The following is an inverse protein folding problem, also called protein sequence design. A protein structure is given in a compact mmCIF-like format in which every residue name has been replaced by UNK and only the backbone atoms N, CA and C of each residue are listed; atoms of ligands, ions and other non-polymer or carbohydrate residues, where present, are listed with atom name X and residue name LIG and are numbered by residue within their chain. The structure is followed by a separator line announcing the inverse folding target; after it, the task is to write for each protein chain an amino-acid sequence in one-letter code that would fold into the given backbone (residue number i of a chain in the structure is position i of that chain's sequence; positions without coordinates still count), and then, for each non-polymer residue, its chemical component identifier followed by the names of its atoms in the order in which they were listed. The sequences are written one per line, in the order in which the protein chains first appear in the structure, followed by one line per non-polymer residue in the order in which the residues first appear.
data_IF_412832152920
#
_entry.id   IF_412832152920
#
_cell.length_a   1.000
_cell.length_b   1.000
_cell.length_c   1.000
_cell.angle_alpha   90.00
_cell.angle_beta   90.00
_cell.angle_gamma   90.00
#
_symmetry.space_group_name_H-M   'P 1'
#
loop_
_entity.id
_entity.type
_entity.pdbx_description
1 polymer ?
#
# COMPACT_ATOMS: atom_id res chain seq x y z
N UNK A 1 37.60 14.23 15.62
CA UNK A 1 36.67 15.10 14.85
C UNK A 1 36.05 14.33 14.00
N UNK A 2 34.46 13.94 13.77
CA UNK A 2 33.56 13.57 13.08
C UNK A 2 33.34 14.08 12.08
N UNK A 3 33.66 14.84 11.01
CA UNK A 3 33.17 15.88 10.09
C UNK A 3 32.21 15.21 9.48
N UNK A 4 30.92 15.67 10.32
CA UNK A 4 29.62 15.58 9.34
C UNK A 4 30.00 16.16 7.90
N UNK A 5 30.66 16.13 6.65
CA UNK A 5 30.31 16.51 5.50
C UNK A 5 28.45 16.52 5.16
N UNK A 6 27.90 17.85 5.35
CA UNK A 6 26.72 18.29 4.85
C UNK A 6 27.22 18.58 3.47
N UNK A 7 27.05 17.29 2.63
CA UNK A 7 27.33 17.29 1.62
C UNK A 7 25.67 17.76 0.69
N UNK A 8 25.66 18.63 0.36
CA UNK A 8 24.08 19.34 -0.30
C UNK A 8 24.42 18.71 -1.76
N UNK A 9 23.69 17.22 -2.10
CA UNK A 9 23.58 16.70 -3.06
C UNK A 9 22.49 16.82 -4.05
N UNK A 10 22.69 17.83 -5.03
CA UNK A 10 21.33 18.10 -5.62
C UNK A 10 21.74 16.77 -6.67
N UNK A 11 20.14 16.35 -7.28
CA UNK A 11 19.87 15.95 -8.53
C UNK A 11 21.07 15.16 -8.93
N UNK A 12 21.81 16.54 -9.67
CA UNK A 12 22.57 16.50 -10.46
C UNK A 12 23.95 16.16 -10.64
N UNK A 13 24.42 16.43 -9.02
CA UNK A 13 25.58 15.52 -8.83
C UNK A 13 25.27 13.84 -8.46
N UNK A 14 24.41 13.55 -8.04
CA UNK A 14 24.15 12.33 -7.53
C UNK A 14 23.85 11.48 -9.53
N UNK A 15 23.42 12.21 -10.49
CA UNK A 15 23.29 11.77 -11.25
C UNK A 15 24.53 11.41 -11.99
N UNK A 16 25.83 12.77 -11.96
CA UNK A 16 26.89 12.32 -12.52
C UNK A 16 27.65 11.46 -11.81
N UNK A 17 27.88 11.07 -10.57
CA UNK A 17 28.37 10.27 -9.54
C UNK A 17 27.66 8.84 -10.41
N UNK A 18 26.72 8.59 -9.99
CA UNK A 18 25.81 7.29 -11.22
C UNK A 18 26.56 6.99 -12.53
N UNK A 19 26.51 7.97 -12.91
CA UNK A 19 27.07 7.67 -14.64
C UNK A 19 28.69 7.49 -14.84
N UNK A 20 29.18 7.54 -13.78
CA UNK A 20 31.07 7.59 -13.48
C UNK A 20 31.08 5.89 -13.24
N UNK A 21 30.06 5.53 -12.32
CA UNK A 21 30.10 3.89 -11.58
C UNK A 21 30.65 3.21 -12.65
N UNK A 22 31.09 1.61 -12.31
CA UNK A 22 31.40 0.87 -13.36
C UNK A 22 30.22 -0.13 -13.45
N UNK A 23 30.31 -0.51 -14.58
CA UNK A 23 29.03 -1.07 -15.22
C UNK A 23 28.26 -2.26 -14.16
N UNK A 24 28.97 -2.92 -13.40
CA UNK A 24 28.63 -3.95 -12.50
C UNK A 24 27.97 -3.19 -11.39
N UNK A 25 28.35 -1.83 -10.74
CA UNK A 25 27.94 -1.02 -9.73
C UNK A 25 26.84 -0.33 -10.21
N UNK A 26 26.51 -0.14 -11.66
CA UNK A 26 25.34 0.67 -12.37
C UNK A 26 24.29 -0.54 -12.40
N UNK A 27 24.78 -2.32 -12.35
CA UNK A 27 23.19 -3.18 -12.53
C UNK A 27 23.17 -3.29 -10.82
N UNK A 28 23.56 -2.89 -10.00
CA UNK A 28 23.32 -3.38 -8.81
C UNK A 28 22.33 -2.38 -8.20
N UNK A 29 22.85 -0.66 -8.69
CA UNK A 29 22.05 0.40 -8.36
C UNK A 29 20.52 0.07 -8.87
N UNK A 30 20.82 -0.20 -10.44
CA UNK A 30 19.52 -0.43 -11.13
C UNK A 30 18.52 -1.36 -10.61
N UNK A 31 18.87 -2.42 -10.00
CA UNK A 31 18.29 -3.47 -9.14
C UNK A 31 17.52 -3.07 -7.82
N UNK A 32 18.22 -2.00 -7.39
CA UNK A 32 17.89 -1.86 -6.28
C UNK A 32 17.05 -0.61 -6.30
N UNK A 33 17.37 0.75 -7.04
CA UNK A 33 16.34 1.29 -7.62
C UNK A 33 15.03 0.54 -7.87
N UNK A 34 14.60 -0.25 -8.68
CA UNK A 34 13.42 -0.84 -9.29
C UNK A 34 13.32 -1.68 -8.29
N UNK A 35 13.82 -2.44 -7.20
CA UNK A 35 12.86 -3.06 -6.21
C UNK A 35 12.17 -1.93 -5.62
N UNK A 36 12.55 -0.47 -4.87
CA UNK A 36 11.90 0.18 -4.24
C UNK A 36 11.23 1.36 -5.60
N UNK A 37 10.72 1.09 -6.51
CA UNK A 37 9.72 1.69 -7.53
C UNK A 37 8.74 0.55 -7.21
N UNK A 38 9.16 -0.71 -7.30
CA UNK A 38 8.07 -1.30 -7.42
C UNK A 38 7.27 -1.71 -6.58
N UNK A 39 7.81 -1.77 -5.15
CA UNK A 39 7.26 -1.40 -3.67
C UNK A 39 6.66 -0.06 -3.50
N UNK A 40 6.97 0.67 -4.14
CA UNK A 40 5.77 2.36 -4.02
C UNK A 40 4.90 1.99 -4.77
N UNK A 41 4.84 1.01 -6.14
CA UNK A 41 3.85 1.10 -6.71
C UNK A 41 2.78 -0.37 -6.06
N UNK A 42 3.38 -1.28 -5.35
CA UNK A 42 2.63 -2.10 -4.72
C UNK A 42 1.93 -1.58 -3.91
N UNK A 43 2.73 -0.70 -3.08
CA UNK A 43 2.27 -0.16 -2.15
C UNK A 43 0.77 1.19 -2.69
N UNK A 44 0.89 1.57 -3.42
CA UNK A 44 -0.06 2.45 -4.08
C UNK A 44 -1.20 1.20 -4.84
N UNK A 45 -0.57 0.30 -5.35
CA UNK A 45 -2.01 -1.11 -5.20
C UNK A 45 -2.66 -1.58 -4.37
N UNK A 46 -1.78 -1.98 -3.25
CA UNK A 46 -2.70 -1.95 -1.98
C UNK A 46 -3.40 -0.97 -1.68
N UNK A 47 -3.01 0.32 -1.49
CA UNK A 47 -4.09 1.54 -1.37
C UNK A 47 -5.40 0.99 -2.12
N UNK A 48 -5.59 1.35 -2.89
CA UNK A 48 -5.92 1.45 -3.97
C UNK A 48 -7.44 0.10 -3.75
N UNK A 49 -6.54 -1.36 -3.56
CA UNK A 49 -7.38 -2.15 -3.24
C UNK A 49 -8.18 -2.20 -1.68
N UNK A 50 -7.26 -1.10 -0.72
CA UNK A 50 -7.69 -0.97 0.44
C UNK A 50 -9.09 -0.06 0.26
N UNK A 51 -9.84 -0.74 0.45
CA UNK A 51 -11.62 0.15 0.43
C UNK A 51 -11.57 0.87 1.50
N UNK A 52 -12.02 2.51 1.25
CA UNK A 52 -12.47 2.84 2.36
C UNK A 52 -13.90 2.95 3.13
N UNK A 53 -14.33 1.92 2.18
CA UNK A 53 -15.67 1.56 2.33
C UNK A 53 -16.43 0.76 3.01
N UNK A 54 -15.45 -0.08 4.00
CA UNK A 54 -16.19 -0.87 4.71
C UNK A 54 -15.94 -0.56 6.14
N UNK A 55 -16.95 0.80 6.47
CA UNK A 55 -17.12 1.34 7.69
C UNK A 55 -17.89 0.43 8.35
N UNK A 56 -17.54 0.11 10.03
CA UNK A 56 -18.21 -0.54 10.92
C UNK A 56 -19.92 -0.35 10.85
N UNK A 57 -20.34 0.80 10.65
CA UNK A 57 -21.94 1.02 10.09
C UNK A 57 -22.39 0.36 9.14
N UNK A 58 -21.93 0.10 7.99
CA UNK A 58 -22.29 -0.13 7.29
C UNK A 58 -22.09 -2.02 6.74
N UNK A 59 -21.16 -2.60 7.77
CA UNK A 59 -21.44 -3.59 8.72
C UNK A 59 -22.41 -3.79 9.86
N UNK A 60 -22.42 -3.40 10.67
CA UNK A 60 -23.92 -3.30 11.32
C UNK A 60 -24.97 -3.26 11.18
N UNK A 61 -25.03 -2.48 9.72
CA UNK A 61 -26.52 -2.30 9.36
C UNK A 61 -26.49 -3.47 8.14
N UNK A 62 -25.84 -4.82 7.53
CA UNK A 62 -26.09 -5.16 6.45
C UNK A 62 -26.29 -6.73 7.62
N UNK A 63 -25.72 -6.54 8.79
CA UNK A 63 -25.54 -7.81 10.17
C UNK A 63 -27.27 -7.50 10.63
N UNK A 64 -27.29 -6.32 10.73
CA UNK A 64 -28.57 -6.03 11.46
C UNK A 64 -30.31 -6.68 10.22
N UNK A 65 -29.88 -6.18 8.69
CA UNK A 65 -30.48 -6.57 8.03
C UNK A 65 -30.86 -7.83 8.02
N UNK A 66 -29.63 -9.33 7.90
CA UNK A 66 -29.46 -10.70 8.05
C UNK A 66 -30.83 -10.97 9.46
N UNK A 67 -30.41 -10.29 10.40
CA UNK A 67 -30.77 -10.63 11.45
C UNK A 67 -32.60 -10.80 11.95
N UNK A 68 -32.69 -9.14 11.38
CA UNK A 68 -34.89 -9.31 10.86
C UNK A 68 -35.32 -10.46 9.65
N UNK A 69 -34.37 -10.46 8.21
CA UNK A 69 -34.82 -11.89 7.62
C UNK A 69 -34.58 -12.91 8.41
N UNK A 70 -33.55 -13.80 9.17
CA UNK A 70 -33.58 -14.44 9.98
C UNK A 70 -35.20 -14.80 10.94
N UNK A 71 -35.42 -13.66 11.60
CA UNK A 71 -37.08 -13.46 12.53
C UNK A 71 -37.51 -13.34 11.57
N UNK A 72 -38.16 -12.93 10.63
CA UNK A 72 -39.02 -12.70 9.76
C UNK A 72 -39.52 -13.94 9.38
N UNK A 73 -38.46 -14.96 8.80
CA UNK A 73 -38.56 -16.61 8.58
C UNK A 73 -38.77 -17.58 9.62
N UNK A 74 -38.20 -16.90 10.89
CA UNK A 74 -38.53 -17.83 11.98
C UNK A 74 -40.26 -18.09 12.29
N UNK A 75 -40.38 -16.60 12.41
CA UNK A 75 -42.17 -15.76 12.67
C UNK A 75 -43.05 -16.53 11.78
N UNK A 76 -42.65 -16.88 10.71
CA UNK A 76 -43.58 -17.12 9.56
C UNK A 76 -43.83 -18.80 9.43
N UNK A 77 -42.57 -19.08 10.33
CA UNK A 77 -42.66 -20.90 10.50
C UNK A 77 -43.54 -21.44 11.64
N UNK A 78 -43.66 -19.85 12.71
CA UNK A 78 -44.02 -20.66 13.88
C UNK A 78 -45.45 -20.37 13.91
N UNK A 79 -45.90 -19.45 12.63
CA UNK A 79 -47.72 -19.65 12.62
C UNK A 79 -48.56 -20.49 11.22
N UNK A 80 -47.81 -21.56 11.14
CA UNK A 80 -48.19 -23.15 10.75
C UNK A 80 -48.52 -23.56 11.78
#
# INVERSE_FOLDING_TARGET
MKTELQVDLSFKKILSIVKQLPREQKLLLSKELEKEVIDSKLTQLLKSFKSDELDNEVLDGEIENVRQAIYERQKDQSHI
#
